data_IF_776951811119
#
_entry.id   IF_776951811119
#
_cell.length_a   1.000
_cell.length_b   1.000
_cell.length_c   1.000
_cell.angle_alpha   90.00
_cell.angle_beta   90.00
_cell.angle_gamma   90.00
#
_symmetry.space_group_name_H-M   'P 1'
#
loop_
_entity.id
_entity.type
_entity.pdbx_description
1 polymer ?
#
# COMPACT_ATOMS: atom_id res chain seq x y z
N UNK A 1 25.11 -4.71 27.02
CA UNK A 1 25.19 -5.26 25.36
C UNK A 1 24.08 -5.58 25.16
N UNK A 2 23.02 -5.84 26.09
CA UNK A 2 21.56 -6.14 25.24
C UNK A 2 20.68 -4.67 25.28
N UNK A 3 20.96 -3.72 25.85
CA UNK A 3 20.19 -2.73 26.09
C UNK A 3 20.72 -1.84 24.51
N UNK A 4 21.86 -2.17 24.23
CA UNK A 4 22.30 -1.28 23.12
C UNK A 4 21.84 -1.93 21.71
N UNK A 5 21.78 -3.30 21.71
CA UNK A 5 21.03 -3.92 20.76
C UNK A 5 19.36 -3.32 20.88
N UNK A 6 18.79 -3.35 22.13
CA UNK A 6 17.85 -2.89 21.87
C UNK A 6 16.72 -1.64 21.07
N UNK A 7 18.06 -0.91 21.37
CA UNK A 7 17.74 0.64 20.65
C UNK A 7 18.07 0.37 19.37
N UNK A 8 18.99 -0.16 18.76
CA UNK A 8 19.41 -0.48 17.63
C UNK A 8 18.29 -0.80 16.47
N UNK A 9 17.75 -2.38 17.46
CA UNK A 9 16.52 -2.71 16.87
C UNK A 9 15.31 -1.74 16.61
N UNK A 10 15.16 -0.96 17.62
CA UNK A 10 14.38 -0.07 17.99
C UNK A 10 14.40 1.05 16.64
N UNK A 11 15.59 1.80 16.05
CA UNK A 11 15.94 2.65 15.14
C UNK A 11 15.42 2.19 13.98
N UNK A 12 15.96 1.12 13.85
CA UNK A 12 15.60 0.19 12.52
C UNK A 12 14.40 0.11 12.42
N UNK A 13 13.07 0.16 13.56
CA UNK A 13 11.80 -0.02 13.10
C UNK A 13 11.60 1.40 12.83
N UNK A 14 12.25 2.68 13.26
CA UNK A 14 11.79 4.00 13.07
C UNK A 14 11.62 4.13 11.61
N UNK A 15 13.26 4.35 11.28
CA UNK A 15 13.72 3.96 9.79
C UNK A 15 12.64 3.12 9.09
N UNK A 16 12.81 2.44 9.12
CA UNK A 16 11.51 1.93 7.74
C UNK A 16 9.92 2.16 8.22
N UNK A 17 9.44 2.60 9.44
CA UNK A 17 8.31 3.73 10.01
C UNK A 17 8.18 4.58 9.32
N UNK A 18 9.33 5.44 8.76
CA UNK A 18 9.81 6.94 8.22
C UNK A 18 9.26 6.57 7.12
N UNK A 19 9.81 6.05 6.60
CA UNK A 19 9.47 5.80 4.61
C UNK A 19 8.20 5.46 4.34
N UNK A 20 7.29 4.44 5.10
CA UNK A 20 6.03 4.39 5.16
C UNK A 20 5.12 5.31 5.13
N UNK A 21 5.87 6.28 5.98
CA UNK A 21 4.57 7.41 6.33
C UNK A 21 4.63 8.46 5.15
N UNK A 22 5.33 8.54 4.33
CA UNK A 22 6.15 9.23 3.44
C UNK A 22 4.88 9.24 2.34
N UNK A 23 4.17 7.98 2.08
CA UNK A 23 2.96 7.25 1.15
C UNK A 23 1.73 6.79 2.01
N UNK A 24 1.75 7.37 3.51
CA UNK A 24 0.44 7.16 3.63
C UNK A 24 -0.41 8.17 3.76
N UNK A 25 -1.73 7.52 4.14
CA UNK A 25 -3.06 8.50 4.03
C UNK A 25 -2.53 10.08 5.38
N UNK A 26 -3.17 10.87 5.20
CA UNK A 26 -2.97 12.14 6.14
C UNK A 26 -3.64 11.44 7.20
N UNK A 27 -4.61 10.87 7.48
CA UNK A 27 -5.04 10.39 8.72
C UNK A 27 -4.13 9.35 9.64
N UNK A 28 -3.67 8.49 9.21
CA UNK A 28 -2.81 7.40 9.09
C UNK A 28 -1.52 7.81 9.75
N UNK A 29 -0.77 8.74 8.49
CA UNK A 29 0.19 9.99 8.80
C UNK A 29 0.61 10.17 10.24
N UNK A 30 -0.71 10.84 10.40
CA UNK A 30 -0.35 11.95 11.70
C UNK A 30 -0.73 10.50 13.23
N UNK A 31 -1.04 9.27 12.61
CA UNK A 31 -1.03 8.41 13.82
C UNK A 31 0.35 7.88 13.93
N UNK A 32 0.54 7.22 12.77
CA UNK A 32 2.16 6.95 12.94
C UNK A 32 3.44 7.62 13.48
N UNK A 33 2.93 9.31 13.05
CA UNK A 33 4.16 9.83 13.63
C UNK A 33 4.15 10.11 15.07
N UNK A 34 2.77 10.09 15.43
CA UNK A 34 2.61 10.43 16.75
C UNK A 34 3.17 8.79 17.54
N UNK A 35 2.73 7.91 16.82
CA UNK A 35 3.41 6.77 17.65
C UNK A 35 5.05 6.53 17.46
N UNK A 36 5.56 7.10 16.46
CA UNK A 36 7.08 7.51 16.24
C UNK A 36 7.61 7.86 16.75
N UNK A 37 6.83 9.22 17.45
CA UNK A 37 7.57 10.19 18.68
C UNK A 37 7.06 9.76 19.77
N UNK A 38 6.39 8.83 20.67
CA UNK A 38 6.26 8.10 21.46
C UNK A 38 7.10 6.59 21.58
N UNK A 39 7.80 6.11 20.71
CA UNK A 39 8.84 5.10 20.54
C UNK A 39 10.16 5.96 20.44
N UNK A 40 10.42 7.04 19.91
CA UNK A 40 11.73 7.70 20.40
C UNK A 40 11.99 8.13 22.00
N UNK A 41 10.91 8.66 21.99
CA UNK A 41 10.91 9.00 23.88
C UNK A 41 11.16 8.34 24.80
N UNK A 42 10.84 6.53 24.36
CA UNK A 42 10.59 5.65 25.56
C UNK A 42 12.36 4.99 24.88
N UNK A 43 12.41 5.10 23.67
CA UNK A 43 14.27 4.57 23.75
C UNK A 43 14.96 5.34 24.47
N UNK A 44 15.27 6.73 24.30
CA UNK A 44 15.06 7.31 25.31
C UNK A 44 15.66 6.92 26.81
N UNK A 45 14.73 6.94 27.19
CA UNK A 45 14.09 6.28 29.08
C UNK A 45 15.08 5.28 29.22
N UNK A 46 14.85 3.82 28.05
CA UNK A 46 15.54 3.04 27.98
C UNK A 46 17.23 3.26 28.21
N UNK A 47 17.34 3.85 27.09
CA UNK A 47 19.21 4.34 27.40
C UNK A 47 19.58 5.05 28.62
N UNK A 48 18.54 5.84 29.04
CA UNK A 48 19.15 6.77 30.39
C UNK A 48 19.11 5.53 31.64
N UNK A 49 17.45 5.02 31.44
CA UNK A 49 17.98 4.01 32.42
C UNK A 49 19.36 3.09 32.66
N UNK A 50 19.56 2.44 30.99
CA UNK A 50 20.70 1.52 30.67
C UNK A 50 21.98 2.42 31.36
N UNK A 51 22.48 3.72 31.20
CA UNK A 51 23.46 4.31 31.75
C UNK A 51 23.71 4.37 33.63
N UNK A 52 22.14 4.72 34.46
CA UNK A 52 22.55 4.76 35.42
C UNK A 52 22.63 3.18 36.07
N UNK A 53 21.67 2.15 35.32
CA UNK A 53 22.37 0.50 36.22
C UNK A 53 23.46 0.50 35.91
N UNK A 54 24.35 1.03 34.85
CA UNK A 54 25.72 0.78 34.40
C UNK A 54 26.48 1.48 35.85
N UNK A 55 25.89 2.73 36.23
CA UNK A 55 26.97 3.25 37.37
C UNK A 55 26.93 2.94 38.45
N UNK A 56 25.02 1.96 38.69
CA UNK A 56 24.98 1.30 39.68
C UNK A 56 24.39 -0.27 39.79
N UNK A 57 25.26 -1.21 39.17
CA UNK A 57 24.83 -2.16 38.75
C UNK A 57 24.19 -3.22 39.51
N UNK A 58 24.36 -3.42 41.04
CA UNK A 58 23.47 -4.13 42.14
C UNK A 58 22.22 -3.56 42.31
N UNK A 59 22.37 -2.31 41.83
CA UNK A 59 20.22 -1.68 42.45
C UNK A 59 19.61 -2.22 41.57
N UNK A 60 18.89 -3.22 42.20
CA UNK A 60 17.74 -4.13 42.00
C UNK A 60 16.33 -3.33 41.36
N UNK A 61 16.53 -2.03 42.22
CA UNK A 61 15.51 -0.95 42.07
C UNK A 61 15.51 -0.67 40.46
N UNK A 62 16.91 -0.01 40.39
CA UNK A 62 17.27 0.61 38.64
C UNK A 62 16.85 -0.81 37.57
N UNK A 63 17.35 -2.17 38.37
CA UNK A 63 17.23 -2.99 37.00
C UNK A 63 15.69 -3.79 36.83
N UNK A 64 14.80 -3.76 37.74
CA UNK A 64 13.12 -3.55 37.63
C UNK A 64 12.20 -2.39 36.90
N UNK A 65 13.44 -0.95 37.31
CA UNK A 65 12.79 0.02 36.23
C UNK A 65 13.19 -0.23 34.85
N UNK A 66 14.30 -0.19 34.68
CA UNK A 66 14.82 -0.65 33.18
C UNK A 66 14.04 -1.69 32.23
N UNK A 67 13.86 -2.69 33.20
CA UNK A 67 13.02 -3.65 32.61
C UNK A 67 11.66 -3.67 32.44
N UNK A 68 10.40 -2.80 33.34
CA UNK A 68 9.23 -2.42 33.14
C UNK A 68 9.76 -1.11 31.66
N UNK A 69 10.56 -0.23 31.51
CA UNK A 69 10.99 0.94 30.09
C UNK A 69 11.19 -0.09 28.91
N UNK A 70 12.04 -1.39 28.97
CA UNK A 70 12.20 -2.21 27.87
C UNK A 70 10.78 -3.09 27.50
N UNK A 71 9.97 -3.05 28.56
CA UNK A 71 8.74 -4.08 28.09
C UNK A 71 7.73 -3.11 27.17
N UNK A 72 7.95 -1.87 27.67
CA UNK A 72 6.91 -0.53 27.09
C UNK A 72 7.32 -0.19 26.33
N UNK A 73 8.40 -0.82 25.66
CA UNK A 73 8.82 -0.25 24.19
C UNK A 73 8.56 -1.20 23.26
N UNK A 74 9.04 -2.85 23.53
CA UNK A 74 8.37 -3.81 22.81
C UNK A 74 7.29 -3.48 22.43
N UNK A 75 5.96 -3.24 23.42
CA UNK A 75 4.66 -3.45 23.68
C UNK A 75 4.75 -2.09 22.17
N UNK A 76 5.05 -0.75 22.14
CA UNK A 76 4.91 0.35 21.45
C UNK A 76 5.67 0.14 19.80
N UNK A 77 6.32 -0.99 19.64
CA UNK A 77 7.17 -1.07 19.10
C UNK A 77 6.29 -2.62 18.19
N UNK A 78 6.12 -3.33 18.51
CA UNK A 78 5.14 -3.57 17.92
C UNK A 78 3.86 -3.48 17.73
N UNK A 79 3.33 -2.86 18.23
CA UNK A 79 1.66 -2.15 17.40
C UNK A 79 2.09 -1.39 16.56
N UNK A 80 3.36 -0.05 16.48
CA UNK A 80 3.75 0.48 15.26
C UNK A 80 3.95 -0.48 14.00
N UNK A 81 4.40 -1.60 14.41
CA UNK A 81 4.57 -2.60 13.12
C UNK A 81 3.48 -2.73 12.66
N UNK A 82 2.44 -3.38 13.42
CA UNK A 82 1.07 -3.63 13.24
C UNK A 82 0.54 -2.43 12.82
N UNK A 83 0.64 -1.20 13.21
CA UNK A 83 -0.11 -0.34 12.37
C UNK A 83 0.07 -0.19 11.29
N UNK A 84 1.69 -0.21 10.89
CA UNK A 84 2.55 0.48 10.19
C UNK A 84 2.13 -0.61 8.74
N UNK A 85 2.47 -2.12 9.13
CA UNK A 85 2.23 -3.44 8.12
C UNK A 85 0.23 -3.25 7.53
N UNK A 86 -0.38 -2.71 8.45
CA UNK A 86 -1.62 -2.69 7.76
C UNK A 86 -1.84 -1.18 6.81
N UNK A 87 -1.30 -0.55 7.30
CA UNK A 87 -1.56 1.35 6.54
C UNK A 87 -0.58 0.50 5.24
N UNK A 88 0.47 -0.06 5.40
CA UNK A 88 1.48 0.12 4.47
C UNK A 88 0.37 -1.21 3.10
N UNK A 89 0.01 -2.32 3.28
CA UNK A 89 -0.73 -3.21 2.69
C UNK A 89 -1.91 -2.46 1.82
N UNK A 90 -3.01 -1.38 2.74
CA UNK A 90 -4.13 -0.96 2.18
C UNK A 90 -3.41 -0.27 0.95
N UNK A 91 -2.27 0.94 1.59
CA UNK A 91 -2.08 2.02 0.69
C UNK A 91 -1.36 1.21 -0.60
N UNK A 92 -0.46 0.24 -1.23
CA UNK A 92 0.25 -0.32 -1.52
C UNK A 92 -1.15 -1.05 -2.88
N UNK A 93 -1.89 -1.51 -2.21
CA UNK A 93 -2.81 -1.71 -2.62
C UNK A 93 -3.71 -0.96 -3.21
N UNK A 94 -4.41 0.53 -2.99
CA UNK A 94 -4.81 1.80 -2.88
C UNK A 94 -3.97 2.01 -4.39
N UNK A 95 -3.05 2.40 -4.00
CA UNK A 95 -1.86 2.71 -5.35
C UNK A 95 -2.11 1.84 -6.65
N UNK A 96 -1.77 0.78 -6.33
CA UNK A 96 -1.93 -0.41 -7.89
C UNK A 96 -3.38 -0.03 -8.24
N UNK A 97 -4.19 -0.21 -7.70
CA UNK A 97 -5.71 -0.13 -7.96
C UNK A 97 -5.87 1.07 -8.62
N UNK A 98 -5.33 2.20 -8.44
CA UNK A 98 -5.61 3.62 -9.24
C UNK A 98 -4.50 3.36 -10.41
N UNK A 99 -3.49 3.07 -9.92
CA UNK A 99 -2.31 2.69 -11.57
C UNK A 99 -2.92 1.78 -12.58
N UNK A 100 -3.53 0.59 -11.83
CA UNK A 100 -4.35 0.08 -13.13
C UNK A 100 -5.59 0.68 -13.65
N UNK A 101 -5.95 1.17 -12.59
CA UNK A 101 -7.03 1.99 -13.50
C UNK A 101 -7.14 2.70 -14.23
N UNK A 102 -5.78 4.21 -14.33
CA UNK A 102 -4.97 5.02 -14.77
C UNK A 102 -4.59 4.05 -16.28
N UNK A 103 -4.24 3.06 -16.39
CA UNK A 103 -3.45 2.37 -17.47
C UNK A 103 -4.88 1.64 -18.24
N UNK A 104 -5.88 1.38 -17.79
CA UNK A 104 -7.18 0.65 -18.73
C UNK A 104 -7.55 2.01 -18.98
N UNK A 105 -7.33 3.09 -18.37
CA UNK A 105 -8.54 4.38 -19.30
C UNK A 105 -7.21 4.43 -20.60
N UNK A 106 -6.60 4.57 -20.17
CA UNK A 106 -5.13 4.82 -21.56
C UNK A 106 -5.69 3.86 -22.46
N UNK A 107 -5.76 2.61 -22.03
CA UNK A 107 -5.36 1.22 -22.97
C UNK A 107 -7.03 1.29 -23.77
N UNK A 108 -7.93 1.77 -23.46
CA UNK A 108 -9.51 1.87 -23.59
C UNK A 108 -9.23 3.17 -24.80
N UNK A 109 -8.61 4.18 -24.26
CA UNK A 109 -8.52 5.48 -25.33
C UNK A 109 -8.05 5.31 -26.53
N UNK A 110 -6.99 4.45 -26.30
CA UNK A 110 -5.99 3.54 -27.76
C UNK A 110 -6.77 2.97 -28.37
N UNK A 111 -7.52 2.11 -27.72
CA UNK A 111 -8.25 0.91 -28.87
C UNK A 111 -9.32 0.96 -29.46
N UNK A 112 -10.10 2.50 -28.80
CA UNK A 112 -11.14 3.14 -29.93
C UNK A 112 -10.39 3.52 -30.86
N UNK A 113 -9.38 4.10 -31.15
CA UNK A 113 -8.78 4.73 -32.09
C UNK A 113 -8.80 3.32 -33.58
N UNK A 114 -8.05 2.15 -32.51
CA UNK A 114 -8.41 0.92 -33.58
C UNK A 114 -9.42 0.09 -34.27
N UNK A 115 -10.76 0.28 -33.20
CA UNK A 115 -12.22 0.24 -33.99
C UNK A 115 -12.32 0.72 -35.01
N UNK A 116 -12.40 1.96 -35.29
CA UNK A 116 -12.47 2.45 -36.55
C UNK A 116 -11.88 1.93 -37.93
N UNK A 117 -10.54 1.24 -37.72
CA UNK A 117 -9.99 0.57 -38.52
C UNK A 117 -10.20 -0.88 -38.78
N UNK A 118 -10.81 -1.51 -38.25
CA UNK A 118 -11.21 -2.67 -38.00
C UNK A 118 -12.05 -3.33 -38.99
N UNK A 119 -12.10 -3.67 -40.01
CA UNK A 119 -13.36 -4.25 -41.23
C UNK A 119 -13.99 -5.31 -40.44
N UNK A 120 -13.94 -6.55 -39.77
CA UNK A 120 -14.56 -7.62 -38.79
C UNK A 120 -15.08 -6.91 -37.66
N UNK A 121 -16.57 -7.10 -37.77
CA UNK A 121 -17.55 -6.57 -36.94
C UNK A 121 -17.82 -7.83 -35.51
N UNK A 122 -17.19 -9.28 -35.61
CA UNK A 122 -16.97 -9.61 -34.53
C UNK A 122 -15.80 -9.17 -33.57
N UNK A 123 -14.43 -9.00 -33.88
CA UNK A 123 -13.11 -8.62 -33.38
C UNK A 123 -13.93 -7.27 -32.98
N UNK A 124 -14.67 -6.35 -33.75
CA UNK A 124 -14.88 -4.93 -32.92
C UNK A 124 -15.77 -4.98 -32.00
N UNK A 125 -16.68 -6.23 -32.29
CA UNK A 125 -18.06 -6.39 -30.63
C UNK A 125 -17.07 -6.53 -29.65
N UNK A 126 -16.06 -7.70 -29.47
CA UNK A 126 -15.33 -8.09 -28.14
C UNK A 126 -14.53 -6.99 -27.66
N UNK A 127 -13.72 -6.14 -28.93
CA UNK A 127 -13.21 -5.16 -28.35
C UNK A 127 -14.11 -4.11 -27.42
N UNK A 128 -14.85 -3.81 -28.60
CA UNK A 128 -15.54 -2.80 -27.76
C UNK A 128 -16.74 -3.32 -26.42
N UNK A 129 -17.09 -4.14 -26.34
CA UNK A 129 -17.57 -4.75 -25.20
C UNK A 129 -16.05 -4.89 -24.00
N UNK A 130 -15.05 -5.17 -24.29
CA UNK A 130 -14.36 -5.33 -23.30
C UNK A 130 -14.07 -3.90 -22.67
N UNK A 131 -13.81 -2.79 -23.58
CA UNK A 131 -13.53 -1.50 -23.53
C UNK A 131 -14.51 -1.23 -22.31
N UNK A 132 -15.93 -0.74 -22.49
CA UNK A 132 -17.02 -0.76 -21.58
C UNK A 132 -16.93 -1.49 -20.66
N UNK A 133 -17.01 -3.08 -20.32
CA UNK A 133 -16.62 -3.57 -19.36
C UNK A 133 -15.80 -2.74 -18.29
N UNK A 134 -14.29 -2.60 -18.64
CA UNK A 134 -13.40 -2.54 -18.17
C UNK A 134 -13.93 -0.99 -17.19
N UNK A 135 -14.39 -0.14 -17.95
CA UNK A 135 -14.52 1.16 -18.00
C UNK A 135 -15.34 1.19 -16.94
N UNK A 136 -16.85 0.51 -16.94
CA UNK A 136 -17.82 0.25 -15.91
C UNK A 136 -16.95 -0.28 -14.34
N UNK A 137 -16.31 -1.27 -14.67
CA UNK A 137 -15.72 -1.73 -13.23
C UNK A 137 -14.51 -0.82 -12.46
N UNK A 138 -14.02 0.61 -13.34
CA UNK A 138 -13.81 1.31 -12.85
C UNK A 138 -14.53 2.18 -12.09
N UNK A 139 -15.68 2.41 -12.75
CA UNK A 139 -16.53 3.45 -12.44
C UNK A 139 -17.09 2.70 -10.54
N UNK A 140 -16.80 1.07 -10.56
CA UNK A 140 -17.48 0.65 -9.43
C UNK A 140 -16.22 0.95 -8.29
N UNK A 141 -15.00 0.44 -8.91
CA UNK A 141 -13.76 0.60 -8.27
C UNK A 141 -13.44 1.97 -7.52
N UNK A 142 -13.65 3.11 -8.06
CA UNK A 142 -13.06 4.60 -7.47
C UNK A 142 -13.72 4.89 -6.15
N UNK A 143 -14.90 3.94 -6.12
CA UNK A 143 -15.49 5.21 -4.73
C UNK A 143 -14.99 3.58 -3.84
N UNK A 144 -14.82 2.39 -4.05
CA UNK A 144 -14.46 1.73 -2.95
C UNK A 144 -12.68 2.15 -2.96
N UNK A 145 -12.08 2.28 -3.18
CA UNK A 145 -10.80 2.87 -3.14
C UNK A 145 -10.48 3.95 -2.11
N UNK A 146 -11.55 4.99 -2.96
CA UNK A 146 -11.89 6.04 -1.66
C UNK A 146 -12.59 6.21 -0.51
N UNK A 147 -13.26 4.71 -0.14
CA UNK A 147 -13.63 4.75 0.97
C UNK A 147 -12.78 3.59 2.20
N UNK A 148 -11.51 2.78 1.36
CA UNK A 148 -11.01 1.91 2.05
C UNK A 148 -9.49 3.02 2.17
N UNK A 149 -9.67 4.08 1.58
CA UNK A 149 -8.49 5.65 2.22
C UNK A 149 -9.43 5.95 3.19
N UNK A 150 -10.36 6.42 3.42
CA UNK A 150 -11.02 7.37 4.73
C UNK A 150 -10.77 6.22 6.12
N UNK A 151 -10.68 5.06 5.97
CA UNK A 151 -11.21 4.15 7.14
C UNK A 151 -10.03 2.67 6.52
N UNK A 152 -8.71 2.50 6.68
CA UNK A 152 -7.32 1.86 6.34
C UNK A 152 -7.64 0.92 7.57
N UNK A 153 -8.08 1.20 8.48
CA UNK A 153 -8.02 -0.05 9.59
C UNK A 153 -9.58 -0.75 9.78
N UNK A 154 -10.03 -0.70 9.22
CA UNK A 154 -11.38 -1.19 9.24
C UNK A 154 -11.51 -2.38 8.02
N UNK A 155 -11.31 -3.82 8.82
CA UNK A 155 -11.59 -4.72 8.25
C UNK A 155 -12.51 -5.10 6.46
N UNK A 156 -14.06 -4.55 7.01
CA UNK A 156 -14.89 -4.59 5.91
C UNK A 156 -14.68 -4.05 4.44
N UNK A 157 -13.55 -2.64 4.50
CA UNK A 157 -13.29 -1.74 3.44
C UNK A 157 -12.28 -2.20 2.94
N UNK A 158 -11.37 -3.20 3.66
CA UNK A 158 -10.33 -4.20 3.10
C UNK A 158 -10.79 -4.99 2.41
N UNK A 159 -11.57 -5.76 3.01
CA UNK A 159 -12.29 -6.98 2.19
C UNK A 159 -12.74 -6.73 0.89
N UNK A 160 -13.68 -5.52 0.94
CA UNK A 160 -14.05 -4.89 -0.13
C UNK A 160 -13.51 -4.17 -1.53
N UNK A 161 -12.78 -3.49 -0.86
CA UNK A 161 -11.16 -3.22 -1.86
C UNK A 161 -10.87 -4.23 -2.42
N UNK A 162 -10.35 -5.47 -1.56
CA UNK A 162 -9.88 -6.52 -2.46
C UNK A 162 -10.46 -7.36 -3.50
N UNK A 163 -11.83 -7.33 -3.23
CA UNK A 163 -12.94 -8.01 -3.68
C UNK A 163 -13.10 -6.80 -4.93
N UNK A 164 -13.02 -6.05 -4.97
CA UNK A 164 -13.42 -4.87 -6.06
C UNK A 164 -12.36 -4.70 -7.14
N UNK A 165 -11.15 -5.21 -6.64
CA UNK A 165 -9.58 -5.42 -6.82
C UNK A 165 -9.76 -6.46 -7.78
N UNK A 166 -9.90 -7.41 -7.18
CA UNK A 166 -9.60 -8.57 -8.46
C UNK A 166 -10.79 -9.17 -9.36
N UNK A 167 -11.96 -8.37 -8.79
CA UNK A 167 -13.24 -8.16 -10.28
C UNK A 167 -12.76 -7.26 -11.37
N UNK A 168 -12.18 -5.71 -11.21
CA UNK A 168 -11.28 -5.45 -11.92
C UNK A 168 -10.55 -6.01 -12.50
N UNK A 169 -9.29 -6.61 -12.15
CA UNK A 169 -8.74 -7.38 -12.76
C UNK A 169 -8.69 -8.18 -13.40
N UNK A 170 -9.67 -9.14 -13.47
CA UNK A 170 -10.25 -10.30 -14.72
C UNK A 170 -10.66 -9.33 -15.72
N UNK A 171 -11.55 -8.64 -15.66
CA UNK A 171 -12.10 -7.39 -16.57
C UNK A 171 -11.13 -6.76 -17.21
N UNK A 172 -9.72 -5.98 -16.61
CA UNK A 172 -8.71 -5.44 -17.49
C UNK A 172 -7.46 -6.62 -18.02
N UNK A 173 -7.82 -7.85 -17.57
CA UNK A 173 -6.99 -8.96 -18.48
C UNK A 173 -8.05 -9.65 -19.84
N UNK A 174 -9.28 -9.10 -19.84
CA UNK A 174 -9.92 -9.34 -20.95
C UNK A 174 -10.13 -8.11 -21.62
N UNK A 175 -9.54 -7.04 -21.64
CA UNK A 175 -9.21 -5.91 -22.59
C UNK A 175 -7.98 -5.75 -23.12
N UNK A 176 -6.85 -6.37 -21.81
CA UNK A 176 -5.90 -6.52 -22.55
C UNK A 176 -5.80 -7.51 -23.88
N UNK A 177 -6.65 -8.66 -23.27
CA UNK A 177 -6.30 -9.73 -24.78
C UNK A 177 -7.03 -8.95 -25.71
N UNK A 178 -8.05 -9.00 -25.62
CA UNK A 178 -9.29 -8.23 -26.69
C UNK A 178 -8.03 -7.20 -27.59
N UNK A 179 -7.32 -6.08 -27.01
CA UNK A 179 -6.73 -5.48 -27.58
C UNK A 179 -5.15 -5.85 -28.04
N UNK A 180 -4.83 -7.20 -27.68
CA UNK A 180 -3.70 -7.92 -28.33
C UNK A 180 -4.04 -8.54 -29.48
N UNK A 181 -5.35 -9.16 -29.61
CA UNK A 181 -5.79 -9.94 -30.62
C UNK A 181 -6.13 -8.68 -31.62
N UNK A 182 -6.48 -7.42 -31.48
CA UNK A 182 -6.76 -6.25 -32.30
C UNK A 182 -5.30 -5.54 -32.73
N UNK A 183 -4.32 -5.64 -32.60
CA UNK A 183 -3.29 -5.36 -32.75
C UNK A 183 -2.58 -4.63 -33.73
N UNK A 184 -2.99 -5.86 -35.12
CA UNK A 184 -2.75 -5.81 -36.32
C UNK A 184 -3.39 -4.71 -36.91
N UNK A 185 -4.88 -4.14 -36.28
CA UNK A 185 -5.29 -3.02 -36.75
C UNK A 185 -5.09 -1.62 -36.01
N UNK A 186 -3.76 -1.75 -35.11
CA UNK A 186 -2.98 -0.37 -34.32
C UNK A 186 -2.24 0.53 -35.28
N UNK A 187 -2.66 1.06 -35.52
CA UNK A 187 -1.57 2.06 -36.50
C UNK A 187 -0.23 2.69 -35.98
N UNK A 188 -1.12 3.14 -34.07
CA UNK A 188 -0.57 4.07 -33.22
C UNK A 188 1.22 2.72 -32.93
N UNK A 189 2.48 3.34 -33.62
CA UNK A 189 3.77 2.34 -32.93
C UNK A 189 4.39 2.45 -31.69
N UNK A 190 3.80 3.55 -30.87
CA UNK A 190 3.74 3.32 -29.37
C UNK A 190 2.56 2.24 -29.07
N UNK A 191 1.92 2.05 -28.97
CA UNK A 191 0.70 1.47 -28.05
C UNK A 191 0.90 0.09 -28.89
N UNK A 192 1.56 -0.29 -30.29
CA UNK A 192 2.00 -1.98 -30.74
C UNK A 192 2.94 -2.29 -30.06
N UNK A 193 4.01 -1.14 -29.12
CA UNK A 193 5.08 -1.70 -28.85
C UNK A 193 4.58 -1.80 -27.43
N UNK A 194 4.07 -1.41 -26.44
CA UNK A 194 2.89 -1.67 -25.07
C UNK A 194 2.54 -2.64 -25.42
N UNK A 195 2.07 -2.98 -26.19
CA UNK A 195 0.99 -4.73 -26.28
C UNK A 195 2.00 -5.76 -26.73
N UNK A 196 3.49 -5.83 -26.97
CA UNK A 196 4.18 -6.76 -27.10
C UNK A 196 4.80 -7.10 -26.08
#
# INVERSE_FOLDING_TARGET
TNVKAIVTSNNNVIALTEGLITNAEPTTKVRLADMLKAMKLQAEKVLQGGRALNAKFEDGTLQTKLLQEVSVLETQANQLLTDAGEAFSINSLRYYAKSAAAGVIKLSTMCRSALRAMPDNDTKGVLSFSISSSLSEISELVPVIASAGKNPHNKRYQIDLLTASIKALAKFAELVLAAKRSGRYITDPNLKQDLT
#
